data_IF_187433999962
#
_entry.id   IF_187433999962
#
_cell.length_a   1.000
_cell.length_b   1.000
_cell.length_c   1.000
_cell.angle_alpha   90.00
_cell.angle_beta   90.00
_cell.angle_gamma   90.00
#
_symmetry.space_group_name_H-M   'P 1'
#
loop_
_entity.id
_entity.type
_entity.pdbx_description
1 polymer ?
#
# COMPACT_ATOMS: atom_id res chain seq x y z
N UNK A 1 32.27 -17.65 -50.88
CA UNK A 1 31.44 -16.66 -49.99
C UNK A 1 31.00 -16.76 -48.60
N UNK A 2 31.31 -16.89 -47.45
CA UNK A 2 30.45 -17.03 -46.28
C UNK A 2 29.30 -15.85 -46.02
N UNK A 3 28.44 -16.42 -45.77
CA UNK A 3 27.50 -16.09 -43.95
C UNK A 3 26.65 -16.55 -43.80
N UNK A 4 26.41 -17.43 -42.42
CA UNK A 4 26.06 -17.77 -41.46
C UNK A 4 24.45 -17.48 -41.06
N UNK A 5 23.50 -18.29 -41.32
CA UNK A 5 22.74 -18.62 -39.96
C UNK A 5 21.82 -17.20 -39.32
N UNK A 6 20.74 -17.27 -39.52
CA UNK A 6 20.01 -17.63 -37.77
C UNK A 6 18.62 -18.25 -38.57
N UNK A 7 17.86 -18.87 -37.57
CA UNK A 7 16.21 -19.50 -37.55
C UNK A 7 15.50 -18.71 -36.74
N UNK A 8 14.97 -17.93 -37.03
CA UNK A 8 13.97 -17.55 -35.53
C UNK A 8 12.79 -18.32 -35.61
N UNK A 9 12.44 -19.43 -34.97
CA UNK A 9 11.15 -20.41 -34.55
C UNK A 9 10.24 -19.75 -34.21
N UNK A 10 8.87 -19.58 -34.38
CA UNK A 10 7.79 -19.24 -34.00
C UNK A 10 7.87 -19.47 -31.99
N UNK A 11 7.58 -18.51 -31.39
CA UNK A 11 7.77 -18.45 -29.91
C UNK A 11 5.93 -19.14 -29.82
N UNK A 12 6.13 -19.98 -29.51
CA UNK A 12 4.95 -21.09 -28.95
C UNK A 12 4.21 -19.89 -27.80
N UNK A 13 2.41 -19.83 -27.75
CA UNK A 13 1.71 -19.68 -27.01
C UNK A 13 1.56 -21.07 -25.95
N UNK A 14 2.80 -21.23 -25.21
CA UNK A 14 2.86 -22.25 -24.37
C UNK A 14 3.99 -21.88 -23.21
N UNK A 15 3.52 -20.86 -22.87
CA UNK A 15 4.47 -21.00 -21.10
C UNK A 15 3.29 -20.51 -20.11
N UNK A 16 2.33 -21.52 -20.08
CA UNK A 16 1.66 -22.04 -18.48
C UNK A 16 3.11 -22.06 -17.73
N UNK A 17 2.99 -21.30 -16.85
CA UNK A 17 4.39 -21.58 -15.49
C UNK A 17 3.70 -22.47 -15.09
N UNK A 18 3.81 -23.12 -14.39
CA UNK A 18 2.87 -24.27 -13.30
C UNK A 18 3.26 -23.48 -11.93
N UNK A 19 2.31 -23.39 -10.87
CA UNK A 19 2.48 -22.74 -9.56
C UNK A 19 2.57 -20.78 -9.27
N UNK A 20 1.55 -20.81 -9.43
CA UNK A 20 0.93 -19.72 -9.12
C UNK A 20 0.20 -19.25 -7.88
N UNK A 21 0.34 -20.43 -6.90
CA UNK A 21 -0.52 -20.71 -6.00
C UNK A 21 -0.65 -19.95 -4.44
N UNK A 22 1.28 -18.69 -4.97
CA UNK A 22 1.37 -18.10 -3.54
C UNK A 22 1.05 -16.98 -4.17
N UNK A 23 0.90 -16.14 -5.23
CA UNK A 23 1.19 -14.90 -5.69
C UNK A 23 -0.03 -14.34 -6.11
N UNK A 24 -1.15 -15.69 -6.86
CA UNK A 24 -2.37 -15.46 -6.40
C UNK A 24 -2.99 -15.43 -5.46
N UNK A 25 -2.64 -15.74 -4.83
CA UNK A 25 -3.60 -15.89 -3.28
C UNK A 25 -3.47 -14.40 -2.42
N UNK A 26 -1.85 -13.83 -2.89
CA UNK A 26 -1.86 -12.57 -1.84
C UNK A 26 -2.30 -11.62 -2.24
N UNK A 27 -3.12 -11.29 -3.97
CA UNK A 27 -3.54 -10.65 -4.85
C UNK A 27 -5.00 -10.82 -4.84
N UNK A 28 -5.58 -12.13 -4.43
CA UNK A 28 -6.78 -12.31 -4.46
C UNK A 28 -7.51 -12.49 -3.18
N UNK A 29 -6.60 -12.23 -1.97
CA UNK A 29 -6.78 -12.21 -1.00
C UNK A 29 -8.21 -10.66 -0.80
N UNK A 30 -8.40 -9.69 -1.52
CA UNK A 30 -9.52 -8.85 -1.20
C UNK A 30 -9.56 -8.48 -2.89
N UNK A 31 -9.75 -9.27 -3.86
CA UNK A 31 -11.04 -9.61 -4.53
C UNK A 31 -11.06 -8.83 -6.06
N UNK A 32 -10.47 -7.18 -5.59
CA UNK A 32 -10.05 -6.14 -6.60
C UNK A 32 -9.10 -5.77 -6.66
N UNK A 33 -7.95 -5.75 -8.28
CA UNK A 33 -6.69 -5.10 -8.31
C UNK A 33 -7.56 -3.28 -8.51
N UNK A 34 -7.37 -2.56 -7.35
CA UNK A 34 -8.04 -0.89 -7.27
C UNK A 34 -7.29 -0.65 -8.04
N UNK A 35 -7.36 0.59 -9.06
CA UNK A 35 -7.07 1.63 -9.40
C UNK A 35 -6.65 3.03 -8.44
N UNK A 36 -7.37 2.79 -7.39
CA UNK A 36 -7.57 3.84 -6.28
C UNK A 36 -7.44 3.21 -4.82
N UNK A 37 -7.09 4.43 -3.94
CA UNK A 37 -7.33 3.74 -2.90
C UNK A 37 -8.75 3.91 -1.79
N UNK A 38 -9.56 3.25 -2.22
CA UNK A 38 -11.14 3.49 -1.91
C UNK A 38 -11.65 2.94 -0.57
N UNK A 39 -12.11 4.15 0.24
CA UNK A 39 -12.90 3.25 1.67
C UNK A 39 -13.06 4.97 2.48
N UNK A 40 -13.84 4.63 3.84
CA UNK A 40 -13.69 5.62 5.04
C UNK A 40 -12.85 4.98 6.33
N UNK A 41 -11.77 4.48 5.58
CA UNK A 41 -10.63 3.98 6.63
C UNK A 41 -9.20 4.37 6.05
N UNK A 42 -8.47 4.80 7.10
CA UNK A 42 -7.16 4.69 6.73
C UNK A 42 -7.06 3.27 6.01
N UNK A 43 -5.42 4.16 4.72
CA UNK A 43 -5.01 3.08 3.89
C UNK A 43 -4.46 1.79 4.90
N UNK A 44 -4.84 0.64 4.44
CA UNK A 44 -3.87 -0.23 4.97
C UNK A 44 -3.15 -0.94 4.09
N UNK A 45 -1.44 -1.96 4.62
CA UNK A 45 -0.37 -2.11 3.70
C UNK A 45 -0.97 -2.55 2.04
N UNK A 46 -1.95 -3.55 2.15
CA UNK A 46 -2.86 -4.28 1.57
C UNK A 46 -3.14 -3.17 0.49
N UNK A 47 -3.90 -2.06 1.06
CA UNK A 47 -4.42 -0.86 -0.43
C UNK A 47 -3.35 -0.11 -0.90
N UNK A 48 -2.40 0.52 -0.18
CA UNK A 48 -1.33 0.98 -0.61
C UNK A 48 -0.42 0.19 -1.76
N UNK A 49 -0.38 -0.94 -1.47
CA UNK A 49 -0.03 -2.28 -2.53
C UNK A 49 -0.46 -2.56 -3.58
N UNK A 50 -2.01 -2.44 -3.33
CA UNK A 50 -2.88 -2.79 -4.54
C UNK A 50 -2.75 -1.61 -5.69
N UNK A 51 -2.64 -0.60 -5.66
CA UNK A 51 -2.54 0.77 -6.31
C UNK A 51 -1.50 0.64 -7.00
N UNK A 52 0.05 -0.03 -6.01
CA UNK A 52 1.32 -0.13 -6.87
C UNK A 52 1.16 -1.32 -7.90
N UNK A 53 0.15 -2.34 -7.81
CA UNK A 53 0.44 -3.08 -8.74
C UNK A 53 -0.67 -3.19 -10.09
N UNK A 54 -1.58 -2.12 -9.24
CA UNK A 54 -2.69 -1.83 -10.75
C UNK A 54 -2.00 -1.04 -11.85
N UNK A 55 -1.32 -0.05 -11.27
CA UNK A 55 0.22 1.06 -11.59
C UNK A 55 0.98 0.18 -12.70
N UNK A 56 1.47 -0.94 -11.77
CA UNK A 56 2.82 -1.18 -12.81
C UNK A 56 2.18 -1.95 -13.91
N UNK A 57 0.91 -3.08 -13.65
CA UNK A 57 0.43 -3.91 -14.80
C UNK A 57 -0.46 -3.76 -15.72
N UNK A 58 -1.36 -2.40 -15.22
CA UNK A 58 -2.37 -2.12 -16.26
C UNK A 58 -1.96 -0.54 -17.27
N UNK A 59 -1.32 -0.02 -16.15
CA UNK A 59 -0.46 1.47 -16.31
C UNK A 59 0.61 1.91 -17.28
N UNK A 60 1.45 0.38 -16.40
CA UNK A 60 2.65 0.54 -17.23
C UNK A 60 4.03 1.56 -16.91
N UNK A 61 3.81 1.84 -15.23
CA UNK A 61 4.74 2.77 -14.96
C UNK A 61 5.43 2.31 -13.87
N UNK A 62 5.90 2.71 -13.78
CA UNK A 62 7.98 2.51 -12.98
C UNK A 62 7.98 2.00 -11.47
N UNK A 63 8.36 0.88 -11.21
CA UNK A 63 8.01 0.92 -9.66
C UNK A 63 7.55 2.16 -8.36
N UNK A 64 8.78 3.13 -8.91
CA UNK A 64 9.16 4.36 -8.63
C UNK A 64 8.20 5.43 -8.60
N UNK A 65 7.40 5.14 -9.90
CA UNK A 65 6.67 6.37 -10.73
C UNK A 65 4.91 5.64 -9.28
N UNK A 66 4.42 4.55 -9.57
CA UNK A 66 3.20 4.36 -9.09
C UNK A 66 3.47 4.04 -7.32
N UNK A 67 4.86 4.20 -6.54
CA UNK A 67 5.13 4.33 -5.48
C UNK A 67 4.38 5.27 -4.95
N UNK A 68 5.12 6.51 -5.64
CA UNK A 68 5.16 8.15 -5.77
C UNK A 68 3.58 8.27 -5.87
N UNK A 69 2.42 7.76 -6.91
CA UNK A 69 1.56 8.16 -6.86
C UNK A 69 0.53 7.45 -5.76
N UNK A 70 0.67 5.90 -5.16
CA UNK A 70 -0.09 5.37 -4.10
C UNK A 70 0.13 5.88 -3.00
N UNK A 71 1.52 6.45 -2.33
CA UNK A 71 2.02 7.59 -1.03
C UNK A 71 1.35 8.87 -1.24
N UNK A 72 0.91 9.50 -2.55
CA UNK A 72 0.07 10.25 -2.56
C UNK A 72 -1.03 10.38 -2.40
N UNK A 73 -1.71 9.45 -2.77
CA UNK A 73 -3.08 8.99 -2.37
C UNK A 73 -2.73 8.57 -0.89
N UNK A 74 -2.51 7.84 -0.25
CA UNK A 74 -2.46 8.03 0.69
C UNK A 74 -1.93 9.13 1.84
N UNK A 75 -1.66 10.28 1.30
CA UNK A 75 -1.24 11.48 2.06
C UNK A 75 -2.65 12.21 2.27
N UNK A 76 -3.57 12.49 0.80
CA UNK A 76 -5.25 12.92 1.28
C UNK A 76 -5.36 12.25 2.01
N UNK A 77 -5.88 11.04 2.41
CA UNK A 77 -6.58 9.95 3.81
C UNK A 77 -6.07 11.15 5.22
N UNK A 78 -4.78 10.75 4.96
CA UNK A 78 -4.13 11.41 6.52
C UNK A 78 -4.27 13.40 6.89
N UNK A 79 -4.46 13.78 5.75
CA UNK A 79 -4.71 14.99 5.02
C UNK A 79 -6.44 15.41 5.95
N UNK A 80 -7.48 14.50 5.55
CA UNK A 80 -8.64 14.55 5.60
C UNK A 80 -8.94 14.26 7.26
N UNK A 81 -8.10 13.31 7.57
CA UNK A 81 -8.12 13.20 9.04
C UNK A 81 -7.36 13.99 9.87
N UNK A 82 -6.89 15.06 9.52
CA UNK A 82 -6.42 16.21 10.27
C UNK A 82 -5.07 15.99 10.71
N UNK A 83 -4.20 14.50 10.40
CA UNK A 83 -3.13 14.16 11.54
C UNK A 83 -2.14 14.67 10.70
N UNK A 84 -1.13 14.88 11.28
CA UNK A 84 0.01 15.77 10.42
C UNK A 84 1.16 14.58 10.29
N UNK A 85 1.57 14.39 9.02
CA UNK A 85 2.44 14.23 8.29
C UNK A 85 4.16 14.56 8.15
N UNK A 86 4.77 13.78 7.98
CA UNK A 86 6.36 14.08 7.73
C UNK A 86 6.46 14.26 6.14
N UNK A 87 7.64 13.99 5.60
CA UNK A 87 8.13 14.23 4.30
C UNK A 87 7.32 13.04 3.36
N UNK A 88 6.73 13.40 2.48
CA UNK A 88 6.67 12.31 1.04
C UNK A 88 7.69 11.22 1.09
N UNK A 89 9.03 11.44 1.10
CA UNK A 89 9.74 10.82 0.95
C UNK A 89 10.10 9.73 2.15
N UNK A 90 9.83 10.00 3.31
CA UNK A 90 10.17 9.27 4.35
C UNK A 90 8.66 8.05 3.87
N UNK A 91 7.98 8.18 3.64
CA UNK A 91 6.44 7.18 3.06
C UNK A 91 6.99 6.45 1.95
N UNK A 92 7.64 7.15 1.06
CA UNK A 92 8.58 6.49 -0.22
C UNK A 92 9.07 5.32 0.24
N UNK A 93 10.05 5.85 1.13
CA UNK A 93 11.14 4.74 1.54
C UNK A 93 10.53 3.67 2.61
N UNK A 94 9.53 3.96 3.47
CA UNK A 94 8.81 3.27 4.02
C UNK A 94 8.15 1.62 3.27
N UNK A 95 7.63 2.49 2.26
CA UNK A 95 6.63 1.99 0.85
C UNK A 95 7.66 1.07 0.39
N UNK A 96 8.69 1.22 -0.01
CA UNK A 96 9.56 0.74 -1.11
C UNK A 96 10.47 -0.73 0.43
N UNK A 97 10.01 -0.76 1.42
CA UNK A 97 10.37 -1.23 2.52
C UNK A 97 9.37 -2.56 2.52
N UNK A 98 8.22 -2.21 2.51
CA UNK A 98 7.05 -3.27 2.66
C UNK A 98 7.12 -4.06 0.93
N UNK A 99 7.23 -3.29 -0.12
CA UNK A 99 7.35 -4.01 -1.36
C UNK A 99 8.34 -4.65 -1.45
N UNK A 100 9.91 -4.55 -1.00
CA UNK A 100 11.12 -5.37 -0.73
C UNK A 100 10.44 -6.96 -0.40
N UNK A 101 10.38 -6.12 0.87
CA UNK A 101 9.62 -8.16 1.80
C UNK A 101 8.80 -8.38 0.61
N UNK A 102 7.57 -8.04 0.10
CA UNK A 102 6.87 -8.54 -0.57
C UNK A 102 7.49 -9.09 -2.14
N UNK A 103 8.51 -8.25 -2.28
CA UNK A 103 9.49 -8.87 -3.66
C UNK A 103 10.48 -10.16 -3.59
N UNK A 104 10.93 -10.12 -2.00
CA UNK A 104 11.54 -11.28 -1.90
C UNK A 104 10.90 -13.07 -1.51
N UNK A 105 9.44 -12.71 -0.86
CA UNK A 105 8.30 -13.69 -0.73
C UNK A 105 8.28 -13.92 -2.33
N UNK A 106 7.87 -13.11 -2.85
CA UNK A 106 7.88 -13.90 -4.38
C UNK A 106 8.84 -14.74 -4.88
N UNK A 107 10.12 -14.20 -4.88
CA UNK A 107 11.25 -14.44 -5.67
C UNK A 107 11.72 -16.51 -4.50
N UNK A 108 11.06 -16.03 -3.72
CA UNK A 108 11.32 -17.49 -2.49
C UNK A 108 9.89 -18.86 -2.84
N UNK A 109 9.10 -17.89 -3.28
CA UNK A 109 7.60 -18.62 -3.41
C UNK A 109 7.89 -20.10 -4.00
N UNK A 110 8.47 -20.25 -4.76
CA UNK A 110 9.22 -21.78 -5.37
C UNK A 110 10.20 -22.63 -4.09
N UNK A 111 10.25 -22.15 -3.06
CA UNK A 111 10.89 -22.93 -2.25
C UNK A 111 10.07 -23.67 -1.39
N UNK A 112 9.83 -24.64 -1.31
CA UNK A 112 9.08 -25.39 -0.84
C UNK A 112 9.47 -25.60 0.78
N UNK A 113 10.34 -24.65 1.64
CA UNK A 113 10.92 -24.96 2.83
C UNK A 113 9.61 -24.06 4.04
N UNK A 114 9.37 -24.79 4.81
CA UNK A 114 8.56 -24.84 5.93
C UNK A 114 9.27 -23.88 6.42
N UNK A 115 10.13 -22.94 6.28
CA UNK A 115 10.88 -22.03 7.00
C UNK A 115 10.16 -20.69 6.26
N UNK A 116 9.47 -20.74 4.99
CA UNK A 116 9.29 -19.11 4.55
C UNK A 116 7.43 -19.25 4.62
N UNK A 117 6.75 -20.54 5.23
CA UNK A 117 5.29 -20.27 5.72
C UNK A 117 5.14 -19.39 6.69
N UNK A 118 5.85 -19.57 7.85
CA UNK A 118 5.41 -18.59 8.63
C UNK A 118 5.88 -16.82 7.80
N UNK A 119 6.50 -16.56 7.35
CA UNK A 119 7.14 -15.20 7.12
C UNK A 119 5.74 -14.83 5.61
N UNK A 120 5.55 -15.79 5.18
CA UNK A 120 4.77 -15.75 4.35
C UNK A 120 3.33 -14.89 5.20
N UNK A 121 2.31 -16.31 6.35
CA UNK A 121 1.68 -15.56 7.27
C UNK A 121 1.76 -14.29 7.99
N UNK A 122 2.83 -14.33 8.63
CA UNK A 122 3.56 -12.91 8.95
C UNK A 122 3.17 -11.39 8.18
N UNK A 123 3.06 -11.79 6.82
CA UNK A 123 3.11 -10.63 5.39
C UNK A 123 1.71 -10.56 5.11
N UNK A 124 1.06 -11.91 5.21
CA UNK A 124 -0.45 -11.75 4.91
C UNK A 124 -0.90 -10.82 6.08
N UNK A 125 -0.95 -11.39 7.04
CA UNK A 125 -1.52 -10.39 8.93
C UNK A 125 -1.31 -9.30 8.53
N UNK A 126 0.27 -9.00 7.94
CA UNK A 126 0.56 -7.45 8.12
C UNK A 126 -0.48 -6.65 6.84
N UNK A 127 -1.07 -7.38 6.08
CA UNK A 127 -1.55 -6.78 4.76
C UNK A 127 -3.13 -5.74 5.73
N UNK A 128 -3.62 -6.06 6.53
CA UNK A 128 -4.36 -5.37 7.10
C UNK A 128 -4.55 -4.59 7.80
N UNK A 129 -3.16 -4.68 8.59
CA UNK A 129 -2.31 -3.27 9.44
C UNK A 129 -2.59 -1.82 8.78
N UNK A 130 -2.83 -0.77 9.51
CA UNK A 130 -2.40 0.50 9.15
C UNK A 130 -1.32 0.89 8.42
N UNK A 131 -1.34 1.44 7.22
CA UNK A 131 0.04 2.22 6.62
C UNK A 131 -0.16 3.29 7.29
N UNK A 132 0.57 3.44 8.36
CA UNK A 132 0.94 4.34 9.09
C UNK A 132 2.04 5.31 9.03
N UNK A 133 1.68 6.87 8.55
CA UNK A 133 2.29 7.54 7.80
C UNK A 133 2.12 8.71 8.99
N UNK A 134 1.83 8.83 10.49
CA UNK A 134 1.83 9.96 11.30
C UNK A 134 3.09 10.05 10.99
N UNK A 135 2.92 11.60 11.97
CA UNK A 135 4.30 12.41 12.88
C UNK A 135 4.21 11.15 14.04
N UNK A 136 6.11 11.28 14.82
CA UNK A 136 6.16 10.45 15.70
C UNK A 136 5.49 11.24 17.01
N UNK A 137 5.35 12.90 17.03
CA UNK A 137 4.52 13.69 18.00
C UNK A 137 3.23 13.76 17.28
N UNK A 138 2.46 12.90 16.75
CA UNK A 138 1.39 13.30 15.62
C UNK A 138 0.28 13.42 16.65
N UNK A 139 0.02 12.61 18.43
CA UNK A 139 -0.86 12.48 19.11
C UNK A 139 -0.51 13.57 20.03
N UNK A 140 0.68 14.41 20.17
CA UNK A 140 0.76 15.66 20.88
C UNK A 140 0.39 17.05 19.62
N UNK A 141 0.80 17.05 18.47
CA UNK A 141 0.21 18.08 18.02
C UNK A 141 -0.95 18.08 17.88
N UNK A 142 -1.86 17.16 17.71
CA UNK A 142 -3.49 17.00 17.39
C UNK A 142 -3.76 18.09 18.71
N UNK A 143 -4.73 19.04 18.92
CA UNK A 143 -5.48 19.68 19.53
C UNK A 143 -6.77 19.05 19.66
N UNK A 144 -7.42 18.41 18.88
CA UNK A 144 -8.67 17.54 18.88
C UNK A 144 -8.67 16.31 19.57
N UNK A 145 -9.46 16.02 21.05
CA UNK A 145 -9.77 14.68 21.53
C UNK A 145 -10.25 13.72 20.60
N UNK A 146 -10.72 13.97 19.76
CA UNK A 146 -11.57 13.01 18.80
C UNK A 146 -10.59 12.77 17.99
N UNK A 147 -9.93 13.56 17.19
CA UNK A 147 -8.88 13.16 16.07
C UNK A 147 -8.06 11.76 16.70
N UNK A 148 -7.17 12.34 17.98
CA UNK A 148 -6.70 11.76 18.66
C UNK A 148 -7.16 10.07 19.09
N UNK A 149 -8.46 10.29 19.49
CA UNK A 149 -9.28 8.55 19.89
C UNK A 149 -8.97 8.18 18.38
N UNK A 150 -9.46 8.76 17.38
CA UNK A 150 -9.60 8.53 16.03
C UNK A 150 -8.24 7.69 15.51
N UNK A 151 -7.32 8.16 15.62
CA UNK A 151 -5.78 7.72 15.34
C UNK A 151 -4.87 6.42 15.85
N UNK A 152 -5.65 6.73 17.32
CA UNK A 152 -5.44 4.82 17.93
C UNK A 152 -6.60 4.31 17.74
N UNK A 153 -7.85 4.62 17.79
CA UNK A 153 -8.64 3.13 17.10
C UNK A 153 -8.28 2.69 15.74
N UNK A 154 -7.82 3.81 14.77
CA UNK A 154 -7.45 3.10 13.73
C UNK A 154 -5.69 2.30 13.45
N UNK A 155 -4.83 2.13 14.65
CA UNK A 155 -3.45 1.73 15.03
C UNK A 155 -4.31 -0.10 16.01
N UNK A 156 -5.62 0.20 16.34
CA UNK A 156 -5.93 -1.18 17.07
C UNK A 156 -6.25 -2.52 15.60
N UNK A 157 -5.85 -3.26 16.40
CA UNK A 157 -6.54 -4.73 15.38
C UNK A 157 -7.88 -4.78 15.05
N UNK A 158 -8.55 -4.96 13.88
CA UNK A 158 -9.70 -4.88 13.14
C UNK A 158 -10.52 -3.30 12.74
N UNK A 159 -9.38 -2.14 13.44
CA UNK A 159 -9.42 -1.05 12.98
C UNK A 159 -10.61 -0.46 12.75
N UNK A 160 -11.71 -0.51 14.05
CA UNK A 160 -12.94 -0.05 14.18
C UNK A 160 -13.67 1.35 13.60
N UNK A 161 -12.54 1.77 13.90
CA UNK A 161 -13.04 3.30 13.61
C UNK A 161 -13.30 3.49 11.71
N UNK A 162 -14.11 5.33 11.66
CA UNK A 162 -14.08 5.24 9.89
C UNK A 162 -14.17 6.62 9.83
N UNK A 163 -13.62 7.34 8.84
CA UNK A 163 -13.70 8.85 8.77
C UNK A 163 -15.13 9.35 8.78
N UNK A 164 -15.05 10.24 9.37
CA UNK A 164 -16.74 10.79 9.43
C UNK A 164 -16.85 12.14 8.52
N UNK A 165 -17.88 12.81 8.26
CA UNK A 165 -17.90 13.82 7.74
C UNK A 165 -17.05 15.27 8.19
N UNK A 166 -16.92 15.93 7.46
CA UNK A 166 -16.07 17.48 7.58
C UNK A 166 -16.78 18.16 8.53
N UNK A 167 -16.15 18.38 9.59
CA UNK A 167 -17.15 19.10 10.76
C UNK A 167 -16.54 20.38 10.44
N UNK A 168 -17.63 21.13 9.78
CA UNK A 168 -17.46 22.58 9.19
C UNK A 168 -17.74 23.64 10.59
N UNK A 169 -18.06 23.69 11.58
CA UNK A 169 -17.75 24.55 12.47
C UNK A 169 -16.17 24.60 13.09
N UNK A 170 -16.06 22.93 13.40
CA UNK A 170 -13.99 23.64 13.18
C UNK A 170 -13.35 24.20 12.41
N UNK A 171 -13.29 23.52 11.09
CA UNK A 171 -13.08 24.18 9.59
C UNK A 171 -13.00 26.15 10.07
N UNK A 172 -14.34 26.30 10.05
CA UNK A 172 -14.38 27.99 10.05
C UNK A 172 -13.35 28.32 11.05
N UNK A 173 -13.68 27.93 12.56
CA UNK A 173 -12.27 28.24 13.56
C UNK A 173 -11.17 28.15 13.40
N UNK A 174 -10.75 27.22 13.10
CA UNK A 174 -9.29 27.17 12.14
C UNK A 174 -9.12 28.30 11.55
N UNK A 175 -9.76 28.54 9.98
CA UNK A 175 -9.52 29.52 9.21
C UNK A 175 -9.70 31.17 9.73
N UNK A 176 -10.56 31.29 10.53
CA UNK A 176 -10.34 32.23 11.33
C UNK A 176 -9.17 32.80 12.38
N UNK A 177 -8.69 31.25 13.07
CA UNK A 177 -7.57 31.99 13.35
C UNK A 177 -5.97 31.92 12.84
N UNK A 178 -6.32 31.80 11.29
CA UNK A 178 -5.39 31.76 10.24
C UNK A 178 -4.91 33.38 9.51
N UNK A 179 -6.18 34.18 9.98
CA UNK A 179 -6.54 35.43 9.30
C UNK A 179 -5.50 36.01 10.67
#
# INVERSE_FOLDING_TARGET
>A
MSVRTCVLKRANADTLQPDMSVAEHTAAANGDIKHQITGSKLPSNGQVLAVLFYNIREVNLTVNESANLAIRECIIFWEEARMPTKSLRNYVRKFFKVYQVWRDLQKNAKKLQDVFKPRQQEFVSNLDNLFDIAHADALQLMKIEEDRMFSQRQRQPVRPAHLGGVDKKLTDEEERARL
#
